data_IF_203443065154
#
_entry.id   IF_203443065154
#
_cell.length_a   1.000
_cell.length_b   1.000
_cell.length_c   1.000
_cell.angle_alpha   90.00
_cell.angle_beta   90.00
_cell.angle_gamma   90.00
#
_symmetry.space_group_name_H-M   'P 1'
#
loop_
_entity.id
_entity.type
_entity.pdbx_description
1 polymer ?
#
# COMPACT_ATOMS: atom_id res chain seq x y z
N UNK A 1 -30.53 -6.92 11.51
CA UNK A 1 -31.53 -6.21 10.77
C UNK A 1 -32.38 -7.01 10.39
N UNK A 2 -32.29 -8.51 10.11
CA UNK A 2 -33.58 -9.35 9.72
C UNK A 2 -34.61 -9.70 10.24
N UNK A 3 -34.38 -9.22 11.93
CA UNK A 3 -35.41 -9.49 12.87
C UNK A 3 -36.17 -7.89 12.94
N UNK A 4 -35.37 -7.63 12.98
CA UNK A 4 -35.98 -5.62 13.38
C UNK A 4 -35.36 -5.16 14.79
N UNK A 5 -35.97 -4.42 15.21
CA UNK A 5 -35.17 -3.46 16.36
C UNK A 5 -35.43 -4.05 17.12
N UNK A 6 -36.66 -4.29 17.77
CA UNK A 6 -37.24 -5.00 18.97
C UNK A 6 -36.80 -6.34 19.11
N UNK A 7 -35.96 -6.95 18.03
CA UNK A 7 -35.27 -8.06 18.72
C UNK A 7 -33.95 -8.01 18.55
N UNK A 8 -33.10 -7.01 17.96
CA UNK A 8 -31.98 -6.51 18.57
C UNK A 8 -31.56 -6.32 20.37
N UNK A 9 -32.82 -5.43 20.55
CA UNK A 9 -32.71 -4.82 22.23
C UNK A 9 -32.60 -6.43 23.10
N UNK A 10 -33.57 -7.11 22.35
CA UNK A 10 -33.63 -8.63 23.28
C UNK A 10 -32.60 -8.79 23.35
N UNK A 11 -32.14 -9.38 22.44
CA UNK A 11 -30.69 -9.88 22.14
C UNK A 11 -29.58 -9.23 22.95
N UNK A 12 -29.45 -7.71 23.31
CA UNK A 12 -28.66 -7.07 23.55
C UNK A 12 -28.73 -7.13 25.39
N UNK A 13 -30.39 -6.74 25.62
CA UNK A 13 -30.73 -7.05 27.13
C UNK A 13 -30.34 -8.37 27.61
N UNK A 14 -30.66 -9.75 26.78
CA UNK A 14 -29.94 -11.10 27.10
C UNK A 14 -28.13 -11.21 27.61
N UNK A 15 -27.85 -10.42 26.57
CA UNK A 15 -26.43 -10.28 26.87
C UNK A 15 -25.57 -9.48 27.62
N UNK A 16 -26.38 -8.62 27.96
CA UNK A 16 -26.13 -7.61 29.12
C UNK A 16 -26.11 -8.88 30.50
N UNK A 17 -27.21 -9.36 30.56
CA UNK A 17 -27.73 -9.89 31.48
C UNK A 17 -26.44 -11.55 32.17
N UNK A 18 -26.75 -12.63 30.65
CA UNK A 18 -25.29 -13.16 31.19
C UNK A 18 -23.86 -12.81 30.80
N UNK A 19 -23.49 -11.61 30.36
CA UNK A 19 -22.19 -11.30 30.70
C UNK A 19 -22.42 -10.69 32.41
N UNK A 20 -23.21 -9.83 32.74
CA UNK A 20 -23.20 -9.48 34.37
C UNK A 20 -23.53 -10.88 35.24
N UNK A 21 -24.15 -11.96 34.57
CA UNK A 21 -23.78 -12.97 35.72
C UNK A 21 -22.26 -13.79 35.62
N UNK A 22 -21.53 -13.49 34.47
CA UNK A 22 -19.85 -13.57 34.77
C UNK A 22 -19.06 -12.92 35.36
N UNK A 23 -19.99 -11.83 35.96
CA UNK A 23 -18.86 -10.99 36.90
C UNK A 23 -18.58 -11.06 38.19
N UNK A 24 -17.21 -10.74 38.88
CA UNK A 24 -17.38 -10.82 40.05
C UNK A 24 -18.08 -9.68 40.54
N UNK A 25 -17.27 -9.46 42.27
CA UNK A 25 -17.93 -8.27 43.08
C UNK A 25 -16.88 -6.71 42.57
N UNK A 26 -15.70 -7.41 42.41
CA UNK A 26 -15.08 -6.06 41.94
C UNK A 26 -14.94 -5.66 40.25
N UNK A 27 -16.09 -6.27 39.26
CA UNK A 27 -16.09 -5.67 37.72
C UNK A 27 -17.39 -5.56 38.25
N UNK A 28 -17.73 -4.01 37.20
CA UNK A 28 -19.10 -3.38 36.86
C UNK A 28 -19.16 -3.59 35.17
N UNK A 29 -20.25 -4.06 35.33
CA UNK A 29 -20.76 -3.87 33.86
C UNK A 29 -21.88 -2.19 33.30
N UNK A 30 -21.47 -1.52 32.71
CA UNK A 30 -21.89 -0.35 31.85
C UNK A 30 -22.35 -0.80 30.47
N UNK A 31 -23.53 -0.28 30.28
CA UNK A 31 -24.13 -0.36 28.95
C UNK A 31 -23.89 1.11 28.15
N UNK A 32 -23.14 1.44 27.38
CA UNK A 32 -22.65 2.85 26.85
C UNK A 32 -23.88 3.25 25.93
N UNK A 33 -23.54 3.06 24.21
CA UNK A 33 -24.53 3.04 23.68
C UNK A 33 -24.52 1.91 22.62
N UNK A 34 -26.07 1.85 21.74
CA UNK A 34 -26.14 0.77 20.69
C UNK A 34 -25.81 -0.68 21.21
N UNK A 35 -24.68 -1.11 20.71
CA UNK A 35 -24.06 -2.46 20.88
C UNK A 35 -22.86 -2.54 21.70
N UNK A 36 -22.36 -1.58 22.51
CA UNK A 36 -21.55 -1.15 23.01
C UNK A 36 -20.83 -1.86 24.93
N UNK A 37 -20.97 -2.46 25.31
CA UNK A 37 -20.35 -2.55 26.93
C UNK A 37 -19.51 -2.47 27.24
N UNK A 38 -19.04 -1.61 28.68
CA UNK A 38 -17.42 -1.63 29.65
C UNK A 38 -17.86 -2.01 30.69
N UNK A 39 -17.10 -2.81 30.68
CA UNK A 39 -16.80 -3.36 31.38
C UNK A 39 -15.38 -2.83 32.54
N UNK A 40 -15.73 -2.66 34.00
CA UNK A 40 -14.38 -2.16 34.62
C UNK A 40 -14.13 -3.33 35.79
N UNK A 41 -13.21 -3.35 35.93
CA UNK A 41 -12.50 -4.24 36.65
C UNK A 41 -11.39 -3.24 37.76
N UNK A 42 -12.12 -3.31 39.21
CA UNK A 42 -11.07 -2.47 40.22
C UNK A 42 -10.19 -3.53 40.95
N UNK A 43 -9.66 -4.47 40.57
CA UNK A 43 -9.07 -5.20 41.05
C UNK A 43 -8.40 -6.79 40.10
N UNK A 44 -8.37 -6.50 38.58
CA UNK A 44 -8.17 -7.21 38.10
C UNK A 44 -6.52 -6.80 37.38
N UNK A 45 -6.06 -7.85 36.04
CA UNK A 45 -4.78 -7.17 35.56
C UNK A 45 -5.85 -7.77 34.49
N UNK A 46 -4.75 -7.96 32.74
CA UNK A 46 -4.95 -8.13 31.58
C UNK A 46 -5.14 -9.57 31.63
N UNK A 47 -4.42 -10.43 32.27
CA UNK A 47 -5.03 -11.54 32.09
C UNK A 47 -6.03 -12.14 32.68
N UNK A 48 -6.96 -11.49 33.49
CA UNK A 48 -7.89 -11.63 33.95
C UNK A 48 -9.28 -11.25 33.19
N UNK A 49 -8.91 -10.11 32.41
CA UNK A 49 -10.16 -9.70 31.39
C UNK A 49 -9.87 -10.62 30.22
N UNK A 50 -8.26 -10.91 29.75
CA UNK A 50 -8.66 -11.86 28.60
C UNK A 50 -9.25 -13.53 28.77
N UNK A 51 -9.12 -13.98 30.18
CA UNK A 51 -9.88 -14.49 30.81
C UNK A 51 -11.55 -14.57 30.86
N UNK A 52 -11.88 -13.26 31.50
CA UNK A 52 -13.22 -12.91 31.07
C UNK A 52 -13.91 -12.99 29.93
N UNK A 53 -13.07 -12.43 29.05
CA UNK A 53 -13.52 -12.45 27.39
C UNK A 53 -13.63 -13.74 27.06
N UNK A 54 -12.36 -14.73 26.98
CA UNK A 54 -12.96 -16.34 26.63
C UNK A 54 -14.26 -16.99 27.23
N UNK A 55 -14.51 -16.84 28.88
CA UNK A 55 -15.46 -16.70 29.16
C UNK A 55 -17.30 -16.22 28.45
N UNK A 56 -16.61 -14.80 28.24
CA UNK A 56 -18.57 -14.61 27.64
C UNK A 56 -18.00 -14.58 26.06
N UNK A 57 -17.01 -15.17 25.34
CA UNK A 57 -17.35 -16.19 23.91
C UNK A 57 -18.12 -17.59 24.33
N UNK A 58 -17.24 -17.75 24.82
CA UNK A 58 -18.31 -19.62 25.54
C UNK A 58 -19.58 -19.55 25.94
N UNK A 59 -19.72 -18.22 26.29
CA UNK A 59 -21.43 -18.64 27.17
C UNK A 59 -22.36 -17.92 26.00
N UNK A 60 -21.77 -17.13 24.95
CA UNK A 60 -22.31 -16.41 23.97
C UNK A 60 -22.99 -17.89 22.95
N UNK A 61 -21.75 -18.80 22.46
CA UNK A 61 -22.12 -20.08 21.70
C UNK A 61 -22.95 -21.10 22.62
N UNK A 62 -22.81 -21.16 23.64
CA UNK A 62 -24.22 -21.70 24.48
C UNK A 62 -25.57 -20.89 24.40
N UNK A 63 -25.14 -20.21 24.44
CA UNK A 63 -26.70 -19.25 24.35
C UNK A 63 -27.12 -19.18 22.67
N UNK A 64 -26.35 -18.97 21.89
CA UNK A 64 -27.04 -19.09 20.06
C UNK A 64 -27.34 -21.10 20.17
N UNK A 65 -26.56 -21.53 20.70
CA UNK A 65 -27.05 -23.20 20.41
C UNK A 65 -28.54 -23.70 21.24
N UNK A 66 -28.62 -23.32 22.35
CA UNK A 66 -30.00 -23.34 23.07
C UNK A 66 -31.13 -22.53 22.89
N UNK A 67 -30.62 -21.74 21.57
CA UNK A 67 -31.56 -20.75 20.80
C UNK A 67 -32.24 -21.45 19.68
N UNK A 68 -33.79 -21.20 19.39
CA UNK A 68 -34.00 -21.85 17.75
C UNK A 68 -33.95 -20.77 16.98
N UNK A 69 -33.15 -19.61 17.10
CA UNK A 69 -33.24 -18.86 16.28
C UNK A 69 -32.01 -18.97 15.82
N UNK A 70 -31.54 -19.01 13.79
CA UNK A 70 -30.32 -18.73 13.23
C UNK A 70 -29.43 -17.40 13.56
N UNK A 71 -29.47 -17.28 14.53
CA UNK A 71 -28.78 -16.12 15.26
C UNK A 71 -27.22 -16.12 15.23
N UNK A 72 -26.08 -15.62 14.45
CA UNK A 72 -24.74 -15.58 14.90
C UNK A 72 -24.28 -14.61 15.16
N UNK A 73 -24.01 -14.05 16.30
CA UNK A 73 -23.20 -12.89 16.98
C UNK A 73 -22.34 -13.59 17.71
N UNK A 74 -21.69 -11.96 17.74
CA UNK A 74 -20.11 -12.44 18.27
C UNK A 74 -19.54 -10.76 18.83
N UNK A 75 -18.54 -11.02 19.88
CA UNK A 75 -18.12 -10.06 20.87
C UNK A 75 -16.70 -10.12 20.19
N UNK A 76 -15.96 -8.55 19.76
CA UNK A 76 -15.30 -7.99 19.96
C UNK A 76 -14.29 -7.26 21.26
N UNK A 77 -13.57 -7.13 21.86
CA UNK A 77 -13.00 -6.45 23.25
C UNK A 77 -11.39 -5.55 22.86
N UNK A 78 -11.50 -4.03 23.63
CA UNK A 78 -10.33 -3.98 23.50
C UNK A 78 -10.12 -3.78 24.92
N UNK A 79 -8.87 -4.39 25.17
CA UNK A 79 -8.54 -4.30 27.04
C UNK A 79 -7.47 -2.63 27.05
N UNK A 80 -7.50 -2.41 28.46
CA UNK A 80 -6.68 -1.22 28.61
C UNK A 80 -6.22 -1.99 29.88
N UNK A 81 -4.84 -1.78 30.29
CA UNK A 81 -4.81 -1.98 31.78
C UNK A 81 -4.36 0.02 32.36
N UNK A 82 -5.39 0.55 32.90
CA UNK A 82 -5.14 1.73 33.10
C UNK A 82 -4.56 2.37 34.64
N UNK A 83 -4.21 1.02 34.80
CA UNK A 83 -3.30 1.06 36.51
C UNK A 83 -1.56 1.33 35.93
N UNK A 84 -1.37 1.30 34.39
CA UNK A 84 -0.31 1.36 34.08
C UNK A 84 -0.30 2.95 33.53
N UNK A 85 -1.26 3.55 33.45
CA UNK A 85 -1.66 5.16 33.40
C UNK A 85 -2.01 5.71 34.20
N UNK A 86 -1.69 6.05 35.24
CA UNK A 86 -2.66 6.39 36.81
C UNK A 86 -2.47 8.16 36.00
N UNK A 87 -2.05 8.88 35.57
CA UNK A 87 -2.25 10.49 34.83
C UNK A 87 -2.82 10.06 33.83
N UNK A 88 -3.93 9.37 33.49
CA UNK A 88 -4.37 9.33 32.15
C UNK A 88 -6.38 9.81 32.65
N UNK A 89 -6.94 10.96 31.68
CA UNK A 89 -8.00 11.04 32.17
C UNK A 89 -8.98 10.42 31.38
N UNK A 90 -10.25 10.79 31.99
CA UNK A 90 -11.37 9.34 31.29
C UNK A 90 -11.54 9.56 29.56
N UNK A 91 -11.20 11.19 28.85
CA UNK A 91 -11.42 11.02 27.92
C UNK A 91 -10.11 10.26 26.97
N UNK A 92 -8.75 10.14 27.90
CA UNK A 92 -7.81 9.18 27.03
C UNK A 92 -8.26 8.00 27.39
N UNK A 93 -8.52 7.19 28.68
CA UNK A 93 -8.59 6.30 28.67
C UNK A 93 -10.05 5.10 27.94
N UNK A 94 -11.37 6.48 27.66
CA UNK A 94 -12.10 5.59 26.66
C UNK A 94 -11.82 5.45 24.84
N UNK A 95 -10.44 7.03 24.38
CA UNK A 95 -9.99 6.63 23.02
C UNK A 95 -9.35 5.79 23.09
N UNK A 96 -8.47 4.98 23.81
CA UNK A 96 -7.84 4.04 23.98
C UNK A 96 -8.42 2.91 24.29
N UNK A 97 -9.30 2.83 25.06
CA UNK A 97 -10.40 1.85 24.47
C UNK A 97 -10.85 1.12 23.44
N UNK A 98 -11.36 2.55 23.09
CA UNK A 98 -12.07 2.41 21.74
C UNK A 98 -11.61 2.22 20.21
N UNK A 99 -9.89 2.57 20.57
CA UNK A 99 -9.05 2.21 19.77
C UNK A 99 -8.52 0.59 19.61
N UNK A 100 -8.51 0.57 20.82
CA UNK A 100 -8.12 -1.33 20.85
C UNK A 100 -9.66 -2.13 20.29
N UNK A 101 -10.50 -1.29 20.77
CA UNK A 101 -11.98 -2.41 20.25
C UNK A 101 -11.86 -2.43 18.83
N UNK A 102 -11.83 -1.10 17.77
CA UNK A 102 -11.18 -0.89 16.84
C UNK A 102 -10.41 -1.86 15.59
N UNK A 103 -9.59 -1.78 16.65
CA UNK A 103 -7.98 -2.83 16.10
C UNK A 103 -8.81 -4.54 16.07
N UNK A 104 -9.23 -5.21 17.45
CA UNK A 104 -9.95 -6.28 17.34
C UNK A 104 -11.04 -6.24 16.24
N UNK A 105 -11.93 -5.39 15.71
CA UNK A 105 -13.29 -5.49 14.88
C UNK A 105 -12.08 -5.53 13.63
N UNK A 106 -11.04 -4.87 13.34
CA UNK A 106 -10.26 -4.66 12.08
C UNK A 106 -9.57 -6.16 11.59
N UNK A 107 -8.81 -6.33 12.83
CA UNK A 107 -8.66 -8.26 12.85
C UNK A 107 -9.13 -9.37 12.84
N UNK A 108 -10.36 -9.18 12.33
CA UNK A 108 -11.30 -9.97 11.70
C UNK A 108 -12.25 -10.21 12.75
N UNK A 109 -12.46 -9.50 13.71
CA UNK A 109 -13.55 -9.69 14.46
C UNK A 109 -13.26 -10.52 15.50
N UNK A 110 -14.46 -11.03 16.60
CA UNK A 110 -14.42 -11.95 17.53
C UNK A 110 -13.61 -12.26 17.93
N UNK A 111 -12.43 -11.57 18.09
CA UNK A 111 -11.19 -11.43 18.95
C UNK A 111 -11.17 -10.01 19.82
N UNK A 112 -9.90 -9.86 21.15
CA UNK A 112 -9.55 -8.65 21.49
C UNK A 112 -8.56 -7.99 20.97
N UNK A 113 -7.86 -7.13 21.33
CA UNK A 113 -6.65 -6.27 21.48
C UNK A 113 -6.63 -5.44 22.75
N UNK A 114 -5.08 -5.39 22.82
CA UNK A 114 -4.60 -4.76 23.92
C UNK A 114 -3.75 -3.76 23.70
N UNK A 115 -4.80 -2.39 24.31
CA UNK A 115 -3.90 -1.40 24.42
C UNK A 115 -2.64 -0.95 24.35
N UNK A 116 -1.97 -0.60 23.50
CA UNK A 116 -0.32 -0.57 23.41
C UNK A 116 -0.14 0.86 22.66
N UNK A 117 1.01 1.62 23.46
CA UNK A 117 1.02 2.86 23.19
C UNK A 117 1.83 3.18 22.01
N UNK A 118 2.89 2.02 21.44
CA UNK A 118 3.07 2.76 20.52
C UNK A 118 2.53 2.42 19.22
N UNK A 119 1.89 1.77 19.07
CA UNK A 119 0.55 1.15 17.93
C UNK A 119 -0.42 2.11 18.36
N UNK A 120 -0.53 3.22 19.21
CA UNK A 120 -1.79 4.08 19.19
C UNK A 120 -1.03 5.58 18.75
N UNK A 121 0.49 5.42 18.98
CA UNK A 121 1.09 6.80 18.64
C UNK A 121 1.10 6.85 17.11
N UNK A 122 1.41 5.13 16.56
CA UNK A 122 1.27 5.29 15.04
C UNK A 122 -0.02 5.45 14.06
N UNK A 123 -0.93 4.66 14.98
CA UNK A 123 -2.08 5.07 14.60
C UNK A 123 -2.69 6.94 14.55
N UNK A 124 -2.29 7.54 15.79
CA UNK A 124 -2.39 9.03 15.92
C UNK A 124 -1.40 9.70 14.29
N UNK A 125 -0.62 9.75 14.04
CA UNK A 125 0.47 10.05 12.97
C UNK A 125 0.02 9.57 11.67
N UNK A 126 -0.45 8.26 11.22
CA UNK A 126 -0.97 7.86 10.16
C UNK A 126 -2.40 8.57 10.03
N UNK A 127 -3.23 9.08 11.07
CA UNK A 127 -4.31 10.21 11.02
C UNK A 127 -3.99 11.44 10.90
N UNK A 128 -2.88 11.79 11.44
CA UNK A 128 -2.57 13.34 10.58
C UNK A 128 -1.83 13.20 9.71
N UNK A 129 -0.75 12.17 9.30
CA UNK A 129 -0.88 12.24 8.21
C UNK A 129 -1.84 12.14 6.75
N UNK A 130 -3.05 11.33 6.98
CA UNK A 130 -3.94 11.19 5.95
C UNK A 130 -4.70 12.63 5.82
N UNK A 131 -4.79 13.54 7.39
CA UNK A 131 -5.55 15.31 7.11
C UNK A 131 -4.43 16.04 6.09
N UNK A 132 -3.28 16.00 6.64
CA UNK A 132 -1.97 16.39 5.94
C UNK A 132 -2.41 16.54 4.49
N UNK A 133 -2.31 15.14 3.93
CA UNK A 133 -2.90 14.61 2.45
C UNK A 133 -4.08 15.47 1.57
N UNK A 134 -4.88 15.32 2.79
CA UNK A 134 -6.33 15.71 1.97
C UNK A 134 -6.09 17.59 2.25
N UNK A 135 -5.40 18.12 2.86
CA UNK A 135 -5.45 19.44 2.82
C UNK A 135 -4.42 19.79 1.68
N UNK A 136 -3.81 18.87 1.41
CA UNK A 136 -2.37 19.32 -0.21
C UNK A 136 -3.36 19.18 -1.13
N UNK A 137 -4.40 17.95 -1.14
CA UNK A 137 -5.16 18.08 -2.69
C UNK A 137 -5.92 19.50 -2.78
N UNK A 138 -6.39 19.65 -1.63
CA UNK A 138 -7.33 21.21 -1.13
C UNK A 138 -6.82 22.27 -1.72
N UNK A 139 -5.37 21.97 -1.33
CA UNK A 139 -4.64 23.35 -1.72
C UNK A 139 -3.40 23.51 -2.83
N UNK A 140 -4.23 22.86 -4.37
CA UNK A 140 -3.55 22.33 -5.66
C UNK A 140 -2.12 21.60 -5.60
N UNK A 141 -2.34 20.47 -4.43
CA UNK A 141 -1.39 19.84 -4.32
C UNK A 141 0.08 20.00 -3.79
N UNK A 142 -0.16 21.32 -2.70
CA UNK A 142 0.86 22.19 -1.62
C UNK A 142 1.79 20.65 -1.39
N UNK A 143 2.98 20.72 -0.93
CA UNK A 143 3.74 19.63 -0.36
C UNK A 143 3.88 18.34 -1.51
N UNK A 144 3.10 17.84 -2.41
CA UNK A 144 3.67 17.27 -3.57
C UNK A 144 4.30 17.57 -4.04
N UNK A 145 5.47 16.69 -4.77
CA UNK A 145 6.14 16.68 -5.72
C UNK A 145 6.39 15.45 -6.72
N UNK A 146 7.28 15.20 -7.53
CA UNK A 146 7.83 14.08 -8.64
C UNK A 146 9.10 14.45 -8.63
N UNK A 147 9.55 13.69 -8.67
CA UNK A 147 11.06 13.27 -8.85
C UNK A 147 11.31 12.59 -9.98
N UNK A 148 12.48 12.45 -10.91
CA UNK A 148 13.25 11.60 -11.88
C UNK A 148 14.12 10.92 -11.06
N UNK A 149 14.13 9.43 -12.09
CA UNK A 149 15.28 8.71 -11.72
C UNK A 149 15.37 8.11 -12.82
N UNK A 150 16.83 8.27 -13.44
CA UNK A 150 16.90 7.93 -15.09
C UNK A 150 16.90 6.09 -14.74
N UNK A 151 17.08 5.47 -16.14
CA UNK A 151 16.55 4.22 -16.42
C UNK A 151 17.36 4.46 -17.60
N UNK A 152 18.72 3.44 -17.66
CA UNK A 152 19.45 3.59 -19.11
C UNK A 152 19.45 2.39 -19.90
N UNK A 153 19.41 2.11 -21.02
CA UNK A 153 19.70 1.47 -21.90
C UNK A 153 20.91 0.50 -22.13
N UNK A 154 21.18 -0.19 -21.74
CA UNK A 154 22.94 -1.19 -21.47
C UNK A 154 23.10 -0.86 -22.62
N UNK A 155 22.68 -1.06 -23.92
CA UNK A 155 23.64 -1.17 -25.11
C UNK A 155 23.31 0.19 -25.92
N UNK A 156 22.46 1.06 -25.86
CA UNK A 156 22.82 2.33 -26.27
C UNK A 156 23.69 3.26 -25.31
N UNK A 157 24.20 2.77 -23.70
CA UNK A 157 24.58 3.43 -22.54
C UNK A 157 24.12 4.71 -22.56
N UNK A 158 22.22 4.93 -22.67
CA UNK A 158 21.92 6.03 -22.95
C UNK A 158 20.81 6.43 -21.82
N UNK A 159 20.15 7.24 -21.38
CA UNK A 159 18.86 7.21 -20.23
C UNK A 159 18.02 7.32 -21.86
N UNK A 160 17.18 6.11 -21.53
CA UNK A 160 15.92 6.34 -22.02
C UNK A 160 14.49 6.49 -21.54
N UNK A 161 14.82 5.91 -20.52
CA UNK A 161 13.44 6.43 -19.25
C UNK A 161 13.47 7.11 -18.20
N UNK A 162 12.20 7.72 -17.96
CA UNK A 162 12.21 8.03 -16.58
C UNK A 162 11.55 7.94 -15.65
N UNK A 163 11.35 7.44 -14.48
CA UNK A 163 10.93 6.73 -13.65
C UNK A 163 10.49 8.30 -12.86
N UNK A 164 8.92 8.27 -12.61
CA UNK A 164 8.65 9.52 -12.19
C UNK A 164 7.65 8.99 -10.53
N UNK A 165 8.64 9.33 -9.54
CA UNK A 165 8.29 8.82 -8.39
C UNK A 165 8.02 9.89 -7.36
N UNK A 166 6.95 9.82 -7.10
CA UNK A 166 5.63 10.82 -5.86
C UNK A 166 6.51 10.95 -4.54
N UNK A 167 7.20 12.22 -3.78
CA UNK A 167 7.16 12.86 -2.82
C UNK A 167 6.00 13.82 -2.34
N UNK A 168 6.41 13.71 -0.77
CA UNK A 168 5.21 14.20 -0.06
C UNK A 168 6.03 15.00 1.18
N UNK A 169 5.89 16.21 1.59
CA UNK A 169 6.25 17.12 2.51
C UNK A 169 5.19 17.80 3.38
N UNK A 170 4.77 17.90 4.16
CA UNK A 170 4.45 18.82 5.16
C UNK A 170 4.84 19.34 6.55
N UNK A 171 4.21 20.43 6.60
CA UNK A 171 5.12 21.27 7.76
C UNK A 171 5.38 20.80 9.29
N UNK A 172 4.58 19.84 9.42
CA UNK A 172 4.29 19.13 10.84
C UNK A 172 5.48 17.82 10.68
N UNK A 173 5.84 17.34 9.90
CA UNK A 173 6.52 16.20 9.96
C UNK A 173 7.60 16.42 8.61
N UNK A 174 8.11 17.05 8.16
CA UNK A 174 8.69 17.37 6.96
C UNK A 174 8.74 16.41 5.79
N UNK A 175 9.91 15.77 5.38
CA UNK A 175 9.34 14.87 4.53
C UNK A 175 8.97 13.64 4.87
N UNK A 176 8.34 13.41 4.30
CA UNK A 176 7.35 11.66 4.70
C UNK A 176 8.08 10.62 3.58
N UNK A 177 8.38 10.00 3.73
CA UNK A 177 8.77 8.32 3.14
C UNK A 177 7.61 7.96 2.09
N UNK A 178 7.84 7.48 1.02
CA UNK A 178 6.68 7.04 -0.02
C UNK A 178 6.49 5.61 1.18
N UNK A 179 7.42 4.97 1.53
CA UNK A 179 6.83 3.18 2.18
C UNK A 179 5.91 4.02 3.19
N UNK A 180 5.61 5.40 4.06
CA UNK A 180 4.78 5.67 5.10
C UNK A 180 3.51 6.27 4.19
N UNK A 181 3.21 7.11 3.67
CA UNK A 181 2.52 7.64 3.14
C UNK A 181 1.81 7.44 1.50
N UNK A 182 1.86 6.48 0.77
CA UNK A 182 1.39 5.68 -0.17
C UNK A 182 0.55 4.68 0.34
N UNK A 183 0.99 3.87 1.05
CA UNK A 183 -0.36 3.11 1.69
C UNK A 183 -1.48 3.77 2.63
N UNK A 184 -1.01 4.80 2.89
CA UNK A 184 -2.52 5.89 3.52
C UNK A 184 -3.07 6.20 2.16
N UNK A 185 -2.34 6.88 1.40
CA UNK A 185 -2.74 7.34 0.09
C UNK A 185 -4.13 6.19 -0.43
N UNK A 186 -3.32 5.08 -0.56
CA UNK A 186 -4.31 3.93 -1.24
C UNK A 186 -5.68 3.79 -0.14
N UNK A 187 -5.38 3.76 1.32
CA UNK A 187 -6.84 3.30 2.39
C UNK A 187 -7.31 4.21 2.32
N UNK A 188 -6.92 5.79 2.11
CA UNK A 188 -7.76 6.75 2.12
C UNK A 188 -8.91 7.24 0.79
N UNK A 189 -8.52 6.70 -0.14
CA UNK A 189 -8.70 6.40 -1.52
C UNK A 189 -8.10 7.65 -2.33
N UNK A 190 -7.51 8.40 -1.67
CA UNK A 190 -6.48 9.74 -2.22
C UNK A 190 -5.69 9.64 -3.33
N UNK A 191 -5.37 8.02 -3.31
CA UNK A 191 -4.43 7.63 -4.13
C UNK A 191 -4.85 8.01 -5.95
N UNK A 192 -6.41 8.19 -6.04
CA UNK A 192 -6.87 8.11 -7.21
C UNK A 192 -6.71 9.77 -7.94
N UNK A 193 -6.92 11.29 -6.95
CA UNK A 193 -6.98 12.04 -7.52
C UNK A 193 -4.97 12.49 -7.41
N UNK A 194 -4.23 12.32 -6.33
CA UNK A 194 -2.99 12.08 -6.38
C UNK A 194 -2.40 11.60 -7.95
N UNK A 195 -2.93 10.16 -7.87
CA UNK A 195 -1.97 9.71 -9.55
C UNK A 195 -2.79 10.35 -10.19
N UNK A 196 -3.69 10.50 -10.50
CA UNK A 196 -3.69 11.97 -12.04
C UNK A 196 -3.32 13.01 -12.30
N UNK A 197 -2.80 13.48 -10.47
CA UNK A 197 -2.19 14.73 -11.01
C UNK A 197 -0.32 14.30 -11.24
N UNK A 198 0.13 12.61 -10.38
CA UNK A 198 1.17 12.80 -11.00
C UNK A 198 1.19 12.21 -12.42
N UNK A 199 0.94 11.41 -12.83
CA UNK A 199 0.65 11.37 -14.54
C UNK A 199 0.68 12.27 -15.49
N UNK A 200 -0.03 13.70 -15.12
CA UNK A 200 -0.35 15.08 -15.64
C UNK A 200 1.31 15.28 -15.97
N UNK A 201 2.02 15.64 -14.13
CA UNK A 201 3.30 16.18 -14.38
C UNK A 201 4.37 14.97 -15.14
N UNK A 202 3.95 14.22 -14.91
CA UNK A 202 5.11 13.09 -15.48
C UNK A 202 5.52 13.05 -17.31
N UNK A 203 4.26 13.19 -17.55
CA UNK A 203 3.87 13.57 -19.38
C UNK A 203 4.80 15.01 -19.40
N UNK A 204 4.28 16.36 -18.84
CA UNK A 204 4.60 17.23 -18.88
C UNK A 204 5.79 17.30 -19.17
N UNK A 205 6.96 16.48 -17.98
CA UNK A 205 8.11 16.59 -17.91
C UNK A 205 8.56 15.81 -19.19
N UNK A 206 8.32 14.85 -19.30
CA UNK A 206 8.30 13.62 -20.38
C UNK A 206 8.65 14.90 -21.78
N UNK A 207 7.64 15.64 -22.17
CA UNK A 207 7.75 16.61 -23.39
C UNK A 207 8.49 17.63 -23.15
N UNK A 208 8.58 18.41 -21.60
CA UNK A 208 10.01 19.86 -22.04
C UNK A 208 11.31 18.46 -21.90
N UNK A 209 11.39 17.29 -21.68
CA UNK A 209 12.95 16.66 -21.95
C UNK A 209 12.86 15.91 -23.19
N UNK A 210 11.68 16.31 -24.28
CA UNK A 210 11.57 15.51 -25.34
C UNK A 210 12.79 16.37 -26.13
N UNK A 211 13.28 17.60 -26.19
CA UNK A 211 13.97 18.52 -27.07
C UNK A 211 15.36 17.74 -26.82
N UNK A 212 15.85 17.75 -25.60
CA UNK A 212 16.77 16.95 -26.00
C UNK A 212 17.01 15.53 -25.62
N UNK A 213 16.29 14.85 -25.79
CA UNK A 213 16.28 13.41 -26.05
C UNK A 213 14.98 12.45 -26.43
N UNK A 214 15.07 12.59 -27.75
CA UNK A 214 13.73 12.50 -28.95
C UNK A 214 12.88 11.79 -28.93
N UNK A 215 13.16 10.63 -28.32
CA UNK A 215 12.85 9.23 -27.79
C UNK A 215 12.67 8.95 -26.06
N UNK A 216 12.66 9.90 -25.24
CA UNK A 216 12.25 10.00 -24.10
C UNK A 216 11.06 9.20 -24.09
N UNK A 217 11.19 8.22 -22.51
CA UNK A 217 9.66 7.89 -21.83
C UNK A 217 9.83 8.10 -20.60
N UNK A 218 8.47 7.60 -20.29
CA UNK A 218 8.50 8.40 -19.10
C UNK A 218 7.43 7.09 -18.53
N UNK A 219 7.99 6.30 -16.53
CA UNK A 219 7.29 5.54 -16.20
C UNK A 219 6.94 5.86 -15.06
N UNK A 220 5.36 5.71 -14.45
CA UNK A 220 4.67 6.25 -13.90
C UNK A 220 3.57 4.63 -13.37
N UNK A 221 3.58 4.53 -11.71
CA UNK A 221 3.78 3.61 -10.79
C UNK A 221 2.12 4.22 -10.61
N UNK A 222 0.92 2.91 -11.08
CA UNK A 222 -0.24 3.25 -11.18
C UNK A 222 -0.76 1.78 -9.43
N UNK A 223 -1.20 2.41 -8.83
CA UNK A 223 -1.49 1.52 -7.65
C UNK A 223 -2.63 0.32 -8.17
N UNK A 224 -3.13 -0.65 -7.66
CA UNK A 224 -4.14 -1.49 -7.69
C UNK A 224 -5.80 -0.83 -7.47
N UNK A 225 -5.41 0.07 -6.47
CA UNK A 225 -6.65 0.48 -6.18
C UNK A 225 -7.41 2.01 -7.01
N UNK A 226 -6.33 2.38 -7.71
CA UNK A 226 -6.43 2.98 -8.87
C UNK A 226 -7.31 2.16 -10.26
N UNK A 227 -6.78 1.03 -10.42
CA UNK A 227 -7.77 0.25 -11.45
C UNK A 227 -8.73 -0.28 -10.91
N UNK A 228 -8.91 -0.72 -9.93
CA UNK A 228 -10.14 -1.38 -9.60
C UNK A 228 -11.46 -0.30 -9.18
N UNK A 229 -10.50 1.15 -8.86
CA UNK A 229 -11.71 2.34 -8.26
C UNK A 229 -12.19 3.30 -8.91
N UNK A 230 -10.82 3.63 -10.40
CA UNK A 230 -11.46 4.13 -10.37
C UNK A 230 -11.43 3.88 -12.37
N UNK A 231 -11.97 5.30 -12.71
CA UNK A 231 -11.94 5.48 -14.67
C UNK A 231 -10.27 5.66 -15.25
N UNK A 232 -9.19 4.73 -14.45
CA UNK A 232 -7.60 5.54 -15.04
C UNK A 232 -7.21 5.59 -16.15
N UNK A 233 -7.84 4.53 -17.14
CA UNK A 233 -7.80 4.01 -18.02
C UNK A 233 -8.19 5.81 -18.84
N UNK A 234 -9.66 6.05 -19.08
CA UNK A 234 -9.74 6.80 -19.37
C UNK A 234 -9.29 8.25 -19.07
N UNK A 235 -8.60 8.57 -17.64
CA UNK A 235 -7.94 9.62 -17.49
C UNK A 235 -6.20 9.66 -18.28
N UNK A 236 -5.87 8.88 -18.23
CA UNK A 236 -4.93 8.12 -19.06
C UNK A 236 -4.66 8.66 -20.74
N UNK A 237 -5.66 8.31 -21.70
CA UNK A 237 -6.01 8.39 -22.69
C UNK A 237 -6.24 10.37 -22.86
N UNK A 238 -7.34 10.75 -21.59
CA UNK A 238 -7.79 12.52 -21.96
C UNK A 238 -6.76 13.19 -21.64
N UNK A 239 -5.22 12.72 -20.29
CA UNK A 239 -4.04 13.43 -20.85
C UNK A 239 -3.42 13.24 -21.83
N UNK A 240 -2.49 12.51 -22.23
CA UNK A 240 -2.33 11.81 -23.41
C UNK A 240 -2.57 12.72 -24.31
N UNK A 241 -4.32 12.25 -24.64
CA UNK A 241 -4.59 13.54 -25.75
C UNK A 241 -4.66 15.20 -25.60
N UNK A 242 -4.86 15.46 -24.38
CA UNK A 242 -4.47 16.90 -23.76
C UNK A 242 -2.98 17.58 -24.26
N UNK A 243 -2.10 16.67 -24.45
CA UNK A 243 -0.66 16.89 -24.34
C UNK A 243 -0.26 16.92 -25.45
N UNK A 244 -1.10 16.09 -26.71
CA UNK A 244 -0.64 14.98 -27.81
C UNK A 244 0.70 14.71 -27.80
N UNK A 245 0.99 13.54 -26.85
CA UNK A 245 1.84 12.38 -26.40
C UNK A 245 1.35 11.56 -27.01
N UNK A 246 2.20 10.97 -27.97
CA UNK A 246 2.52 9.24 -28.37
C UNK A 246 2.35 8.52 -27.29
N UNK A 247 1.69 6.91 -27.51
CA UNK A 247 1.00 6.30 -26.62
C UNK A 247 2.04 5.45 -25.81
N UNK A 248 2.87 5.56 -27.08
CA UNK A 248 4.39 4.24 -26.83
C UNK A 248 5.60 5.23 -25.93
N UNK A 249 5.07 6.60 -25.75
CA UNK A 249 5.82 7.45 -24.76
C UNK A 249 5.84 6.93 -23.17
N UNK A 250 4.54 6.20 -22.59
CA UNK A 250 4.03 6.47 -21.43
C UNK A 250 3.92 4.96 -20.98
N UNK A 251 4.91 4.55 -20.24
CA UNK A 251 5.10 2.84 -19.19
C UNK A 251 4.25 2.77 -18.38
N UNK A 252 3.59 2.36 -17.97
CA UNK A 252 2.46 2.08 -16.99
C UNK A 252 3.77 1.01 -16.06
N UNK A 253 3.78 1.20 -14.66
CA UNK A 253 4.33 0.43 -13.65
C UNK A 253 3.43 -0.35 -12.92
N UNK A 254 3.20 -1.73 -12.76
CA UNK A 254 2.37 -2.31 -11.55
C UNK A 254 3.01 -3.24 -10.51
N UNK A 255 3.01 -2.98 -9.47
CA UNK A 255 3.89 -4.18 -8.22
C UNK A 255 3.04 -5.66 -8.56
N UNK A 256 4.19 -6.52 -8.27
CA UNK A 256 3.62 -7.76 -8.50
C UNK A 256 2.39 -7.51 -7.02
N UNK A 257 2.48 -7.09 -5.95
CA UNK A 257 1.82 -7.77 -4.72
C UNK A 257 0.47 -7.02 -5.03
N UNK A 258 0.22 -6.17 -6.45
CA UNK A 258 -1.33 -5.76 -6.72
C UNK A 258 -2.19 -7.25 -7.53
N UNK A 259 -1.48 -8.13 -7.74
CA UNK A 259 -1.84 -9.43 -8.49
C UNK A 259 -2.43 -10.90 -7.43
N UNK A 260 -2.43 -10.38 -6.61
CA UNK A 260 -2.86 -11.63 -5.45
C UNK A 260 -4.43 -12.29 -5.28
N UNK A 261 -5.04 -10.56 -5.45
CA UNK A 261 -6.32 -10.81 -6.29
C UNK A 261 -6.82 -11.09 -7.81
N UNK A 262 -6.43 -11.96 -8.01
CA UNK A 262 -6.55 -12.10 -10.00
C UNK A 262 -8.25 -11.55 -10.28
N UNK A 263 -8.64 -10.32 -10.01
CA UNK A 263 -9.79 -9.68 -10.72
C UNK A 263 -9.51 -9.98 -12.30
N UNK A 264 -11.08 -10.21 -12.79
CA UNK A 264 -10.72 -10.13 -14.17
C UNK A 264 -10.36 -8.46 -14.88
N UNK A 265 -11.26 -7.63 -13.74
CA UNK A 265 -10.93 -5.90 -14.23
C UNK A 265 -9.28 -5.94 -14.11
N UNK A 266 -8.46 -6.15 -13.64
CA UNK A 266 -7.00 -5.84 -13.66
C UNK A 266 -6.23 -6.56 -15.15
N UNK A 267 -7.09 -7.88 -15.76
CA UNK A 267 -6.46 -8.23 -16.77
C UNK A 267 -6.75 -7.23 -17.84
N UNK A 268 -8.20 -6.97 -17.57
CA UNK A 268 -8.72 -6.07 -18.85
C UNK A 268 -8.17 -4.82 -18.72
N UNK A 269 -7.75 -4.32 -17.54
CA UNK A 269 -7.03 -3.31 -18.24
C UNK A 269 -5.62 -3.50 -18.57
N UNK A 270 -4.76 -4.38 -18.23
CA UNK A 270 -3.60 -4.51 -18.94
C UNK A 270 -3.64 -4.54 -20.37
N UNK A 271 -4.18 -5.61 -20.80
CA UNK A 271 -4.92 -5.23 -21.98
C UNK A 271 -5.27 -4.16 -23.01
N UNK A 272 -6.08 -3.71 -22.35
CA UNK A 272 -6.42 -2.26 -22.89
C UNK A 272 -5.29 -1.47 -22.92
N UNK A 273 -4.12 -1.02 -22.24
CA UNK A 273 -3.14 -0.54 -21.80
C UNK A 273 -2.48 -1.04 -23.32
N UNK A 274 -2.37 -2.01 -24.16
CA UNK A 274 -1.81 -2.69 -24.99
C UNK A 274 -2.72 -2.49 -26.44
N UNK A 275 -3.97 -2.44 -26.05
CA UNK A 275 -5.14 -1.89 -27.33
C UNK A 275 -4.54 -0.53 -27.54
N UNK A 276 -4.14 0.24 -26.62
CA UNK A 276 -3.55 1.50 -26.80
C UNK A 276 -2.17 1.78 -27.06
N UNK A 277 -1.61 1.00 -27.49
CA UNK A 277 -0.20 0.88 -27.16
C UNK A 277 0.67 2.15 -26.19
N UNK A 278 -0.04 1.67 -24.92
CA UNK A 278 0.77 2.02 -23.89
C UNK A 278 1.54 1.12 -23.41
N UNK A 279 3.06 1.31 -22.89
CA UNK A 279 4.12 0.27 -22.22
C UNK A 279 3.58 -0.53 -20.98
N UNK A 280 3.29 -1.39 -20.34
CA UNK A 280 3.49 -2.12 -19.55
C UNK A 280 4.45 -2.74 -18.87
N UNK A 281 5.09 -2.00 -17.13
CA UNK A 281 5.90 -2.98 -16.94
C UNK A 281 5.73 -3.18 -15.29
N UNK A 282 6.13 -4.68 -14.93
CA UNK A 282 6.09 -5.19 -13.84
C UNK A 282 7.19 -4.58 -12.92
N UNK A 283 6.77 -4.31 -11.87
CA UNK A 283 7.66 -3.47 -11.07
C UNK A 283 7.96 -4.57 -9.85
N UNK A 284 9.31 -4.61 -8.70
CA UNK A 284 9.41 -5.21 -7.65
C UNK A 284 9.49 -6.71 -8.01
N UNK A 285 9.53 -7.32 -9.01
CA UNK A 285 9.71 -8.59 -9.52
C UNK A 285 10.59 -9.71 -9.06
N UNK A 286 10.09 -10.49 -8.04
CA UNK A 286 10.92 -11.71 -7.20
C UNK A 286 10.67 -10.91 -5.64
N UNK A 287 10.41 -10.25 -5.37
CA UNK A 287 10.05 -9.78 -3.36
C UNK A 287 8.72 -10.26 -3.18
N UNK A 288 7.59 -11.29 -3.65
CA UNK A 288 7.07 -12.43 -3.10
C UNK A 288 6.45 -13.20 -3.71
N UNK A 289 5.03 -13.51 -4.12
CA UNK A 289 4.61 -14.50 -5.12
C UNK A 289 4.74 -14.51 -6.16
N UNK A 290 5.95 -14.48 -7.20
CA UNK A 290 6.32 -14.44 -8.64
C UNK A 290 6.13 -15.93 -8.57
N UNK A 291 4.82 -15.63 -9.45
CA UNK A 291 4.37 -16.49 -10.43
C UNK A 291 3.83 -16.19 -11.81
N UNK A 292 4.56 -17.26 -12.61
CA UNK A 292 4.35 -17.40 -14.39
C UNK A 292 3.25 -17.03 -14.61
N UNK A 293 2.25 -17.57 -13.84
CA UNK A 293 0.98 -17.25 -14.69
C UNK A 293 0.70 -15.63 -14.97
N UNK A 294 1.20 -15.07 -14.36
CA UNK A 294 0.98 -13.74 -14.36
C UNK A 294 1.69 -13.00 -15.69
N UNK A 295 2.85 -13.51 -15.87
CA UNK A 295 3.57 -13.32 -17.06
C UNK A 295 2.96 -13.92 -18.49
N UNK A 296 2.49 -14.57 -18.46
CA UNK A 296 1.66 -15.27 -19.29
C UNK A 296 -0.28 -14.10 -19.83
N UNK A 297 -0.59 -14.18 -18.88
CA UNK A 297 -2.08 -13.48 -18.81
C UNK A 297 -1.89 -11.71 -19.20
N UNK A 298 -0.53 -11.13 -18.61
CA UNK A 298 -0.50 -9.84 -18.37
C UNK A 298 0.61 -9.21 -19.73
N UNK A 299 1.22 -10.26 -20.37
CA UNK A 299 2.95 -10.03 -21.32
C UNK A 299 3.09 -9.10 -21.42
N UNK A 300 3.78 -8.75 -20.35
CA UNK A 300 4.64 -7.04 -19.98
C UNK A 300 5.24 -6.90 -21.23
N UNK A 301 5.86 -5.64 -21.19
CA UNK A 301 7.10 -5.38 -22.35
C UNK A 301 8.19 -5.01 -21.33
N UNK A 302 8.05 -5.19 -19.98
CA UNK A 302 9.34 -4.82 -19.39
C UNK A 302 8.99 -5.64 -17.82
N UNK A 303 10.11 -6.28 -17.26
CA UNK A 303 10.05 -6.60 -16.21
C UNK A 303 11.20 -5.99 -15.32
N UNK A 304 11.13 -5.60 -13.83
CA UNK A 304 11.86 -4.47 -13.20
C UNK A 304 12.33 -5.75 -12.23
N UNK A 305 13.13 -5.77 -12.00
CA UNK A 305 13.93 -6.86 -10.67
C UNK A 305 14.37 -6.07 -9.59
N UNK A 306 13.81 -6.51 -8.57
CA UNK A 306 14.26 -5.51 -7.09
C UNK A 306 15.59 -5.60 -6.90
N UNK A 307 16.04 -4.66 -6.01
CA UNK A 307 17.43 -4.55 -5.74
C UNK A 307 17.77 -5.42 -4.75
N UNK A 308 16.84 -6.28 -3.85
CA UNK A 308 17.09 -7.35 -2.93
C UNK A 308 17.73 -8.80 -3.81
N UNK A 309 16.63 -9.52 -4.64
CA UNK A 309 16.93 -9.88 -5.86
C UNK A 309 18.54 -10.17 -6.89
N UNK A 310 18.72 -8.51 -7.05
CA UNK A 310 20.14 -8.43 -7.74
C UNK A 310 21.16 -8.34 -6.42
N UNK A 311 21.16 -7.96 -5.40
CA UNK A 311 22.36 -8.08 -4.72
C UNK A 311 22.32 -9.31 -4.08
N UNK A 312 21.76 -10.14 -3.93
CA UNK A 312 21.72 -11.97 -3.65
C UNK A 312 22.19 -12.12 -4.98
N UNK A 313 21.56 -12.29 -5.99
CA UNK A 313 22.45 -12.38 -6.98
C UNK A 313 23.47 -12.28 -7.34
N UNK A 314 24.63 -11.31 -6.73
CA UNK A 314 25.92 -11.15 -6.92
C UNK A 314 26.42 -11.39 -5.86
N UNK A 315 25.68 -11.77 -4.28
CA UNK A 315 26.50 -12.51 -3.91
C UNK A 315 26.74 -14.27 -3.40
N UNK A 316 26.00 -14.99 -4.62
CA UNK A 316 25.45 -15.98 -4.73
C UNK A 316 25.27 -16.95 -6.20
N UNK A 317 26.14 -17.92 -6.42
CA UNK A 317 25.90 -18.33 -7.72
C UNK A 317 25.18 -19.16 -8.26
N UNK A 318 24.37 -19.72 -7.44
CA UNK A 318 22.97 -19.87 -7.56
C UNK A 318 21.90 -19.05 -7.79
N UNK A 319 21.93 -18.17 -7.09
CA UNK A 319 20.87 -16.93 -6.96
C UNK A 319 21.05 -16.03 -8.70
N UNK A 320 22.64 -15.93 -8.93
CA UNK A 320 22.63 -15.14 -9.85
C UNK A 320 22.46 -16.17 -11.95
N UNK A 321 22.13 -17.69 -11.05
CA UNK A 321 22.28 -17.98 -12.57
C UNK A 321 20.43 -18.36 -12.51
N UNK A 322 19.97 -18.13 -11.30
CA UNK A 322 18.60 -18.12 -11.61
C UNK A 322 18.31 -16.87 -11.96
N UNK A 323 18.79 -15.93 -11.90
CA UNK A 323 18.22 -14.56 -12.33
C UNK A 323 18.68 -14.48 -13.85
N UNK A 324 20.28 -15.06 -13.93
CA UNK A 324 20.29 -15.02 -15.75
C UNK A 324 19.64 -15.79 -16.33
N UNK A 325 18.79 -17.09 -16.06
CA UNK A 325 18.03 -17.99 -16.34
C UNK A 325 15.98 -17.23 -16.69
N UNK A 326 16.04 -16.43 -15.83
CA UNK A 326 14.84 -15.43 -16.21
C UNK A 326 15.15 -14.37 -17.06
N UNK A 327 16.22 -13.91 -17.06
CA UNK A 327 16.37 -12.93 -18.10
C UNK A 327 16.21 -13.21 -19.67
N UNK A 328 17.15 -14.49 -19.78
CA UNK A 328 17.08 -15.72 -21.22
C UNK A 328 15.57 -15.92 -21.34
N UNK A 329 14.68 -16.28 -20.76
CA UNK A 329 13.12 -16.62 -20.28
C UNK A 329 12.60 -15.68 -20.77
N UNK A 330 12.66 -14.36 -20.30
CA UNK A 330 12.37 -12.94 -20.75
C UNK A 330 12.38 -12.46 -21.83
N UNK A 331 13.57 -12.71 -22.38
CA UNK A 331 14.37 -12.34 -23.93
C UNK A 331 13.49 -13.24 -24.92
N UNK A 332 13.35 -14.65 -24.71
CA UNK A 332 12.91 -15.66 -25.62
C UNK A 332 11.16 -15.43 -25.43
N UNK A 333 10.45 -14.63 -24.78
CA UNK A 333 9.43 -14.05 -25.07
C UNK A 333 9.02 -13.14 -25.53
N UNK A 334 10.36 -12.21 -25.81
CA UNK A 334 9.87 -10.41 -26.19
C UNK A 334 10.09 -9.67 -25.42
N UNK A 335 9.96 -10.06 -23.72
CA UNK A 335 10.09 -9.15 -22.85
C UNK A 335 11.69 -8.81 -22.59
N UNK A 336 11.40 -6.83 -22.21
CA UNK A 336 12.50 -6.52 -21.71
C UNK A 336 12.55 -6.97 -20.24
N UNK A 337 13.58 -6.64 -19.94
CA UNK A 337 14.45 -6.95 -17.99
C UNK A 337 14.91 -5.85 -17.39
N UNK A 338 14.77 -4.98 -17.04
CA UNK A 338 15.51 -3.96 -15.70
C UNK A 338 15.86 -4.22 -14.60
N UNK A 339 17.47 -4.10 -14.15
CA UNK A 339 17.73 -4.01 -12.86
C UNK A 339 17.67 -3.03 -12.22
N UNK A 340 17.29 -3.74 -10.83
CA UNK A 340 17.31 -1.76 -10.26
C UNK A 340 18.19 -1.97 -8.99
N UNK A 341 18.54 -0.55 -8.24
CA UNK A 341 19.50 -0.52 -7.41
C UNK A 341 21.04 -0.94 -7.64
N UNK A 342 21.38 -0.61 -8.67
CA UNK A 342 22.97 -0.41 -8.94
C UNK A 342 22.98 0.86 -8.02
N UNK A 343 24.32 0.66 -7.88
CA UNK A 343 24.87 1.60 -6.52
C UNK A 343 26.34 1.94 -7.05
N UNK A 344 26.97 0.74 -7.73
CA UNK A 344 28.51 0.72 -7.81
C UNK A 344 29.16 0.65 -9.28
N UNK A 345 30.09 0.52 -9.48
CA UNK A 345 30.62 0.44 -11.13
C UNK A 345 30.84 -1.00 -10.82
N UNK A 346 31.34 -1.88 -10.22
CA UNK A 346 32.11 -3.23 -9.73
C UNK A 346 30.55 -4.18 -9.95
N UNK A 347 29.44 -3.66 -9.33
CA UNK A 347 28.02 -3.95 -9.34
C UNK A 347 27.02 -4.02 -11.29
N UNK A 348 27.29 -3.16 -11.66
CA UNK A 348 27.22 -2.54 -12.82
C UNK A 348 28.15 -3.87 -13.78
N UNK A 349 29.35 -3.97 -13.51
CA UNK A 349 30.01 -4.92 -14.24
C UNK A 349 29.71 -6.23 -14.45
N UNK A 350 29.53 -7.00 -12.85
CA UNK A 350 28.59 -8.26 -13.04
C UNK A 350 27.24 -8.20 -13.39
N UNK A 351 26.65 -7.47 -13.47
CA UNK A 351 24.99 -7.12 -13.77
C UNK A 351 25.07 -7.21 -15.07
N UNK A 352 25.64 -6.21 -16.17
CA UNK A 352 26.51 -6.56 -17.24
C UNK A 352 26.18 -8.51 -17.87
N UNK A 353 27.27 -8.98 -17.28
CA UNK A 353 27.56 -9.89 -17.97
C UNK A 353 26.09 -11.26 -18.03
N UNK A 354 24.83 -10.55 -17.12
CA UNK A 354 23.60 -11.32 -17.23
C UNK A 354 23.16 -10.88 -18.87
N UNK A 355 23.06 -10.00 -19.61
CA UNK A 355 22.73 -9.27 -20.51
C UNK A 355 20.86 -8.64 -20.13
N UNK A 356 21.54 -7.77 -19.38
CA UNK A 356 19.69 -7.17 -19.29
C UNK A 356 19.53 -6.31 -20.04
N UNK A 357 18.50 -5.45 -20.77
CA UNK A 357 18.19 -4.37 -21.91
C UNK A 357 18.35 -3.18 -20.88
N UNK A 358 17.76 -3.03 -19.73
CA UNK A 358 17.68 -1.81 -18.79
C UNK A 358 18.25 -1.51 -17.19
N UNK A 359 19.49 -0.26 -16.79
CA UNK A 359 19.61 -0.52 -15.61
C UNK A 359 18.91 0.34 -14.85
N UNK A 360 19.27 0.55 -13.69
CA UNK A 360 18.83 1.43 -12.73
C UNK A 360 19.27 1.97 -11.43
N UNK A 361 19.66 3.12 -10.76
CA UNK A 361 19.98 2.80 -10.08
C UNK A 361 21.12 4.08 -9.53
N UNK A 362 21.36 4.28 -7.64
CA UNK A 362 22.12 5.59 -7.42
C UNK A 362 23.85 5.64 -8.55
N UNK A 363 23.93 4.93 -8.89
CA UNK A 363 25.36 4.85 -9.85
C UNK A 363 25.04 5.91 -11.06
N UNK A 364 23.94 6.17 -11.83
CA UNK A 364 23.08 6.39 -13.07
C UNK A 364 22.77 7.92 -12.43
N UNK A 365 22.15 8.33 -11.16
CA UNK A 365 21.59 9.03 -10.29
C UNK A 365 20.13 9.07 -9.24
N UNK A 366 20.27 9.50 -8.33
CA UNK A 366 19.37 9.52 -7.53
C UNK A 366 18.20 10.07 -8.04
N UNK A 367 16.65 9.56 -7.51
CA UNK A 367 15.84 10.62 -7.95
C UNK A 367 15.94 12.35 -7.51
N UNK A 368 15.34 13.31 -8.51
CA UNK A 368 15.43 14.81 -8.51
C UNK A 368 14.54 15.45 -8.96
N UNK A 369 14.13 16.31 -8.52
CA UNK A 369 13.30 17.20 -9.45
C UNK A 369 13.59 17.51 -10.66
N UNK A 370 12.14 17.69 -11.55
CA UNK A 370 12.87 18.13 -12.86
C UNK A 370 13.89 19.02 -13.37
N UNK A 371 14.32 19.83 -12.86
CA UNK A 371 15.22 20.93 -13.44
C UNK A 371 16.71 20.40 -13.06
N UNK A 372 16.73 19.58 -11.25
CA UNK A 372 18.08 19.12 -11.51
C UNK A 372 18.49 18.07 -12.15
N UNK A 373 17.41 17.14 -12.60
CA UNK A 373 17.58 15.83 -13.14
C UNK A 373 18.05 16.38 -14.28
N UNK A 374 17.50 17.78 -15.17
CA UNK A 374 17.81 17.82 -16.61
C UNK A 374 19.33 18.45 -16.19
N UNK A 375 19.98 19.45 -15.47
CA UNK A 375 21.30 19.72 -15.44
C UNK A 375 22.32 18.19 -14.90
N UNK A 376 21.69 17.78 -14.28
CA UNK A 376 22.73 16.23 -14.09
C UNK A 376 22.80 15.13 -14.84
N UNK A 377 21.86 15.03 -16.31
CA UNK A 377 21.93 13.96 -16.62
C UNK A 377 21.92 14.53 -18.08
N UNK A 378 20.87 15.90 -18.56
CA UNK A 378 21.42 16.10 -20.15
C UNK A 378 22.28 16.86 -20.14
N UNK A 379 22.57 18.23 -19.50
CA UNK A 379 23.59 19.16 -19.74
C UNK A 379 25.05 19.25 -20.06
N UNK A 380 25.61 17.83 -19.14
CA UNK A 380 26.78 17.24 -19.14
C UNK A 380 26.81 16.48 -20.37
N UNK A 381 26.23 16.34 -21.30
CA UNK A 381 26.52 15.60 -22.59
C UNK A 381 26.74 17.09 -23.64
#
# INVERSE_FOLDING_TARGET
ENYGLKFGDEILKRAGKYIKDLLNEYQKLYHIVSDEFIIFDSNGTVDDAIYLYKKIQERTLDFIESTNYEIYYTFSAGILDFYSHPTASYIEIMKWTEFSLNNAKESGKNTYDIFDNCDYQKFQRESAIIRYLHQSIDHDYEGFDVYFQPIVDVNKKEVTHLEALLRFKCDEFGRISPMEFIPLLEKSGLIIPVGKWVLEKAIQACLSLKKYQSQLKVNVNISYVQVLKSAILNDILSIMKKYNVDRNRLVIELTESGFIESDRSFVNFCNQLKENSILLALDDFGTGYSNFHYLYNLKPDCIKVDRGLMKNALSNDYENLLLKHMIDMAHSVGVNMCIEGIETEEELQEIKKLNPDYIQGYLFGKPAPEDEFYNRQIKKK
#
